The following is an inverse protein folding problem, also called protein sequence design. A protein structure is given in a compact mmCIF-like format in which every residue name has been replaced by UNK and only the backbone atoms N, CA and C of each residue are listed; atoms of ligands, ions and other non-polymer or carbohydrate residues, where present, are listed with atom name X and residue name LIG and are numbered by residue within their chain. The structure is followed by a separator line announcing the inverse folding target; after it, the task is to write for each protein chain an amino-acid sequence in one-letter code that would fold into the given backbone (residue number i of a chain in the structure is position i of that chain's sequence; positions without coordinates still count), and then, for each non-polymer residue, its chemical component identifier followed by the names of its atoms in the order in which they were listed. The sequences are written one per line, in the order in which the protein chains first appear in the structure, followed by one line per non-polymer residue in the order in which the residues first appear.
data_IF_320938424161
#
_entry.id   IF_320938424161
#
_cell.length_a   1.000
_cell.length_b   1.000
_cell.length_c   1.000
_cell.angle_alpha   90.00
_cell.angle_beta   90.00
_cell.angle_gamma   90.00
#
_symmetry.space_group_name_H-M   'P 1'
#
loop_
_entity.id
_entity.type
_entity.pdbx_description
1 polymer ?
#
# COMPACT_ATOMS: atom_id res chain seq x y z
N UNK A 1 -1.48 4.67 -22.03
CA UNK A 1 -0.40 3.88 -22.41
C UNK A 1 -0.63 2.52 -22.86
N UNK A 2 0.08 2.23 -23.83
CA UNK A 2 -0.38 0.60 -24.63
C UNK A 2 0.04 -0.36 -23.58
N UNK A 3 -0.93 -1.16 -23.72
CA UNK A 3 -1.33 -2.34 -22.82
C UNK A 3 0.32 -3.14 -23.14
N UNK A 4 1.02 -3.62 -22.27
CA UNK A 4 1.76 -4.08 -22.28
C UNK A 4 1.68 -5.60 -22.71
N UNK A 5 2.39 -5.92 -23.51
CA UNK A 5 2.28 -7.48 -23.87
C UNK A 5 2.54 -8.99 -22.29
N UNK A 6 2.46 -10.26 -22.30
CA UNK A 6 2.46 -10.74 -21.37
C UNK A 6 4.68 -11.35 -21.67
N UNK A 7 4.75 -10.99 -22.93
CA UNK A 7 6.20 -11.02 -23.15
C UNK A 7 7.30 -9.55 -22.41
N UNK A 8 5.88 -8.75 -22.83
CA UNK A 8 6.93 -7.56 -21.77
C UNK A 8 7.14 -7.24 -20.52
N UNK A 9 6.17 -7.95 -20.06
CA UNK A 9 5.44 -8.04 -18.81
C UNK A 9 7.00 -8.96 -18.05
N UNK A 10 7.02 -9.85 -18.70
CA UNK A 10 8.03 -11.21 -18.42
C UNK A 10 9.82 -10.23 -18.46
N UNK A 11 9.89 -9.36 -19.57
CA UNK A 11 10.83 -8.74 -19.90
C UNK A 11 11.53 -7.79 -18.53
N UNK A 12 10.01 -7.42 -18.46
CA UNK A 12 10.21 -6.05 -16.80
C UNK A 12 10.93 -6.80 -15.83
N UNK A 13 10.04 -7.64 -15.50
CA UNK A 13 10.12 -8.94 -14.05
C UNK A 13 11.61 -9.24 -14.40
N UNK A 14 12.21 -9.51 -15.38
CA UNK A 14 13.41 -10.23 -15.28
C UNK A 14 14.57 -9.14 -14.89
N UNK A 15 14.40 -7.95 -15.60
CA UNK A 15 14.96 -6.97 -15.65
C UNK A 15 15.08 -6.59 -14.49
N UNK A 16 14.00 -6.06 -13.76
CA UNK A 16 14.07 -5.95 -12.46
C UNK A 16 14.92 -7.01 -10.70
N UNK A 17 14.59 -7.94 -11.66
CA UNK A 17 15.35 -9.27 -10.76
C UNK A 17 16.89 -9.02 -10.75
N UNK A 18 17.33 -8.84 -12.12
CA UNK A 18 18.95 -8.40 -12.72
C UNK A 18 19.25 -7.00 -11.77
N UNK A 19 18.72 -6.04 -11.17
CA UNK A 19 18.65 -5.30 -10.83
C UNK A 19 18.59 -5.50 -8.91
N UNK A 20 18.41 -6.93 -9.12
CA UNK A 20 18.27 -7.36 -7.35
C UNK A 20 17.14 -7.16 -6.63
N UNK A 21 15.99 -6.84 -7.36
CA UNK A 21 14.75 -6.76 -6.22
C UNK A 21 14.24 -7.76 -5.92
N UNK A 22 13.38 -7.43 -4.80
CA UNK A 22 12.76 -8.87 -4.03
C UNK A 22 11.14 -9.18 -4.81
N UNK A 23 10.34 -10.41 -4.91
CA UNK A 23 9.27 -10.19 -5.61
C UNK A 23 8.50 -9.31 -5.26
N UNK A 24 8.27 -8.75 -3.91
CA UNK A 24 7.58 -7.71 -2.89
C UNK A 24 8.09 -6.49 -4.04
N UNK A 25 8.98 -6.23 -4.14
CA UNK A 25 9.64 -4.83 -4.16
C UNK A 25 9.34 -4.80 -6.06
N UNK A 26 9.21 -5.37 -6.57
CA UNK A 26 8.72 -5.84 -8.01
C UNK A 26 7.27 -5.74 -8.52
N UNK A 27 6.37 -6.56 -7.34
CA UNK A 27 4.96 -6.14 -7.43
C UNK A 27 4.71 -4.68 -7.25
N UNK A 28 5.34 -3.91 -6.12
CA UNK A 28 5.20 -2.97 -6.00
C UNK A 28 5.29 -2.07 -7.07
N UNK A 29 6.52 -2.00 -7.75
CA UNK A 29 6.66 -1.10 -8.90
C UNK A 29 5.82 -1.42 -10.05
N UNK A 30 5.25 -2.97 -10.28
CA UNK A 30 4.85 -2.94 -11.48
C UNK A 30 3.02 -3.16 -11.22
N UNK A 31 3.10 -2.71 -10.04
CA UNK A 31 1.54 -2.15 -9.10
C UNK A 31 0.45 -3.90 -9.57
N UNK A 32 1.39 -5.06 -9.64
CA UNK A 32 0.69 -6.29 -9.59
C UNK A 32 0.85 -6.95 -8.60
N UNK A 33 -0.16 -8.35 -8.33
CA UNK A 33 0.00 -8.94 -7.11
C UNK A 33 1.65 -9.71 -6.93
N UNK A 34 1.42 -10.55 -5.70
CA UNK A 34 3.19 -11.17 -5.57
C UNK A 34 2.71 -12.38 -6.56
N UNK A 35 1.63 -12.65 -6.67
CA UNK A 35 1.35 -14.07 -7.61
C UNK A 35 1.33 -14.15 -8.80
N UNK A 36 0.98 -12.81 -9.23
CA UNK A 36 1.02 -12.74 -11.29
C UNK A 36 2.85 -11.94 -11.42
N UNK A 37 3.71 -12.03 -9.95
CA UNK A 37 5.27 -11.46 -10.39
C UNK A 37 6.13 -13.32 -10.20
N UNK A 38 5.00 -13.71 -9.40
CA UNK A 38 5.72 -15.47 -9.42
C UNK A 38 5.23 -16.05 -11.15
N UNK A 39 4.13 -16.10 -11.31
CA UNK A 39 3.76 -16.58 -12.64
C UNK A 39 4.35 -15.63 -13.79
N UNK A 40 4.98 -14.34 -13.87
CA UNK A 40 5.70 -13.98 -14.77
C UNK A 40 6.76 -14.56 -15.03
N UNK A 41 7.86 -15.11 -13.76
CA UNK A 41 8.91 -15.87 -13.36
C UNK A 41 8.80 -17.01 -13.56
N UNK A 42 7.88 -17.68 -14.00
CA UNK A 42 7.99 -19.15 -14.25
C UNK A 42 8.19 -19.04 -15.93
N UNK A 43 8.86 -20.08 -16.01
CA UNK A 43 9.71 -21.06 -16.92
C UNK A 43 8.86 -21.88 -18.06
N UNK A 44 7.13 -22.61 -17.20
CA UNK A 44 6.67 -23.49 -17.80
C UNK A 44 5.37 -22.71 -18.21
N UNK A 45 5.46 -23.03 -19.33
CA UNK A 45 4.11 -22.61 -20.41
C UNK A 45 2.58 -22.37 -20.35
N UNK A 46 2.01 -23.31 -19.16
CA UNK A 46 0.57 -23.97 -19.53
C UNK A 46 -0.57 -23.76 -17.68
N UNK A 47 -0.31 -23.09 -16.96
CA UNK A 47 -0.98 -22.70 -16.56
C UNK A 47 -1.58 -21.03 -16.75
N UNK A 48 -3.34 -20.98 -16.50
CA UNK A 48 -3.83 -19.69 -17.02
C UNK A 48 -3.16 -18.80 -16.06
N UNK A 49 -3.28 -17.40 -17.00
CA UNK A 49 -2.56 -16.63 -15.51
C UNK A 49 -3.51 -16.20 -14.95
N UNK A 50 -2.87 -15.93 -13.41
CA UNK A 50 -3.72 -15.47 -12.29
C UNK A 50 -4.96 -14.40 -12.45
N UNK A 51 -5.87 -14.08 -12.63
CA UNK A 51 -6.92 -13.37 -12.29
C UNK A 51 -5.76 -11.86 -11.11
N UNK A 52 -5.24 -10.66 -12.46
CA UNK A 52 -5.12 -9.93 -11.93
C UNK A 52 -5.26 -8.27 -12.47
N UNK A 53 -5.20 -7.18 -11.90
CA UNK A 53 -5.54 -6.19 -12.56
C UNK A 53 -5.21 -5.13 -11.91
N UNK A 54 -4.07 -4.70 -13.29
CA UNK A 54 -2.71 -3.60 -13.16
C UNK A 54 -3.27 -2.19 -12.32
N UNK A 55 -3.00 -1.53 -11.62
CA UNK A 55 -3.32 -0.25 -11.04
C UNK A 55 -2.49 0.74 -11.40
N UNK A 56 -2.38 1.32 -12.77
CA UNK A 56 -1.58 2.41 -13.28
C UNK A 56 -2.62 3.88 -12.60
N UNK A 57 -1.76 4.03 -11.86
CA UNK A 57 -2.20 5.54 -11.12
C UNK A 57 -1.42 6.61 -11.36
N UNK A 58 0.08 6.63 -12.28
CA UNK A 58 1.24 7.23 -12.68
C UNK A 58 0.22 9.08 -13.27
N UNK A 59 -0.80 9.17 -13.67
CA UNK A 59 -1.45 10.39 -13.98
C UNK A 59 -1.26 11.03 -12.75
N UNK A 60 -1.79 10.28 -11.24
CA UNK A 60 -1.70 10.96 -10.23
C UNK A 60 0.06 11.37 -9.59
N UNK A 61 0.70 10.10 -9.32
CA UNK A 61 1.62 10.07 -8.99
C UNK A 61 2.99 10.89 -9.38
N UNK A 62 2.96 11.50 -10.70
CA UNK A 62 3.83 12.47 -11.03
C UNK A 62 3.34 14.01 -10.76
N UNK A 63 2.52 14.21 -10.09
CA UNK A 63 2.22 15.82 -9.29
C UNK A 63 2.21 16.16 -8.50
N UNK A 64 2.44 16.91 -7.59
CA UNK A 64 2.27 16.59 -5.54
C UNK A 64 0.95 17.14 -5.55
N UNK A 65 0.39 18.06 -6.59
CA UNK A 65 -1.01 18.64 -6.14
C UNK A 65 -2.15 17.89 -6.36
N UNK A 66 -1.99 16.51 -7.29
CA UNK A 66 -2.96 15.71 -7.35
C UNK A 66 -2.74 14.83 -6.59
N UNK A 67 -1.35 14.69 -5.73
CA UNK A 67 -1.54 14.10 -4.66
C UNK A 67 -2.02 14.36 -3.16
N UNK A 68 -1.75 15.91 -3.76
CA UNK A 68 -2.31 16.56 -2.42
C UNK A 68 -4.13 16.44 -2.46
N UNK A 69 -4.54 16.69 -3.89
CA UNK A 69 -6.05 16.28 -4.35
C UNK A 69 -6.34 14.69 -3.67
N UNK A 70 -5.76 14.29 -4.12
CA UNK A 70 -6.55 12.90 -3.55
C UNK A 70 -6.54 12.87 -1.89
N UNK A 71 -5.28 13.23 -1.19
CA UNK A 71 -5.08 13.12 0.20
C UNK A 71 -5.77 14.05 1.10
N UNK A 72 -6.95 14.98 0.14
CA UNK A 72 -7.84 15.60 1.11
C UNK A 72 -8.90 15.25 1.21
N UNK A 73 -9.08 13.81 -0.19
CA UNK A 73 -10.16 13.04 -0.08
C UNK A 73 -9.82 12.13 1.06
N UNK A 74 -8.95 11.75 0.89
CA UNK A 74 -8.80 11.02 2.74
C UNK A 74 -8.35 11.43 4.19
N UNK A 75 -8.23 13.02 3.84
CA UNK A 75 -8.67 13.55 5.52
C UNK A 75 -10.02 13.65 5.50
N UNK A 76 -10.79 14.00 4.98
CA UNK A 76 -12.74 14.06 4.79
C UNK A 76 -12.63 12.82 5.39
N UNK A 77 -12.57 11.07 5.09
CA UNK A 77 -13.10 10.34 5.34
C UNK A 77 -12.10 9.71 7.04
N UNK A 78 -10.74 10.29 7.09
CA UNK A 78 -10.56 10.20 8.61
C UNK A 78 -11.13 10.89 9.64
N UNK A 79 -11.23 12.45 9.12
CA UNK A 79 -12.43 13.16 9.71
C UNK A 79 -13.45 12.46 9.93
N UNK A 80 -14.54 11.45 9.35
CA UNK A 80 -15.78 10.88 9.26
C UNK A 80 -15.80 9.88 10.25
N UNK A 81 -14.37 8.65 9.94
CA UNK A 81 -14.54 7.80 10.68
C UNK A 81 -13.74 7.84 12.30
N UNK A 82 -12.83 8.56 12.07
CA UNK A 82 -11.98 9.02 13.26
C UNK A 82 -12.21 9.95 14.39
N UNK A 83 -13.20 11.44 13.50
CA UNK A 83 -13.07 12.62 14.30
C UNK A 83 -11.37 13.01 14.05
N UNK A 84 -11.21 13.95 15.43
CA UNK A 84 -10.00 14.96 15.57
C UNK A 84 -9.00 13.90 16.81
N UNK A 85 -9.38 12.54 16.65
CA UNK A 85 -8.84 11.89 17.98
C UNK A 85 -7.38 10.61 16.95
N UNK A 86 -6.84 11.50 15.94
CA UNK A 86 -5.90 10.69 15.56
C UNK A 86 -4.39 11.33 16.10
N UNK A 87 -3.40 10.58 15.81
CA UNK A 87 -1.73 11.28 16.77
C UNK A 87 -0.97 10.92 15.48
N UNK A 88 -0.92 9.93 14.63
CA UNK A 88 -0.14 9.76 13.41
C UNK A 88 -0.21 8.99 12.50
N UNK A 89 -0.42 9.72 11.27
CA UNK A 89 0.06 8.74 10.16
C UNK A 89 0.74 8.51 9.55
N UNK A 90 0.88 6.84 9.68
CA UNK A 90 1.94 5.60 8.91
C UNK A 90 1.71 5.29 7.53
N UNK A 91 2.59 5.79 6.43
CA UNK A 91 2.98 5.52 5.36
C UNK A 91 3.50 4.09 5.25
N UNK A 92 3.12 3.39 4.50
CA UNK A 92 3.33 2.14 4.11
C UNK A 92 4.91 2.67 3.01
N UNK A 93 6.21 2.02 2.99
CA UNK A 93 6.59 2.31 1.90
C UNK A 93 6.87 1.38 1.09
N UNK A 94 6.77 1.55 -0.40
CA UNK A 94 7.26 3.28 -0.62
C UNK A 94 6.00 4.15 -1.19
N UNK A 95 4.80 3.68 -1.36
CA UNK A 95 4.14 4.58 -2.19
C UNK A 95 2.82 5.27 -1.11
N UNK A 96 3.26 4.25 0.16
CA UNK A 96 1.88 5.22 0.91
C UNK A 96 2.87 6.33 1.96
N UNK A 97 4.04 6.69 1.50
CA UNK A 97 4.55 7.65 1.97
C UNK A 97 4.02 8.80 1.75
N UNK A 98 4.10 9.34 0.33
CA UNK A 98 3.34 10.21 -0.36
C UNK A 98 2.61 10.99 0.10
N UNK A 99 1.40 9.89 0.57
CA UNK A 99 -0.29 10.40 0.85
C UNK A 99 0.08 10.43 2.35
N UNK A 100 0.90 9.88 2.76
CA UNK A 100 1.28 10.07 4.58
C UNK A 100 1.57 11.33 4.90
N UNK A 101 2.80 11.83 3.95
CA UNK A 101 2.77 13.22 4.58
C UNK A 101 2.11 13.95 3.91
N UNK A 102 1.08 13.90 2.81
CA UNK A 102 0.65 15.10 2.42
C UNK A 102 -0.60 15.44 3.62
N UNK A 103 -0.94 14.44 4.24
CA UNK A 103 -2.35 13.99 5.06
C UNK A 103 -1.90 14.43 6.35
N UNK A 104 -0.69 14.06 6.56
CA UNK A 104 0.11 14.49 7.88
C UNK A 104 0.21 16.24 7.98
N UNK A 105 0.62 16.59 6.80
CA UNK A 105 0.91 17.72 6.67
C UNK A 105 -0.45 19.28 6.51
N UNK A 106 -1.82 18.53 6.05
CA UNK A 106 -2.76 19.56 5.97
C UNK A 106 -3.70 18.86 7.51
N UNK A 107 -3.25 17.69 8.42
CA UNK A 107 -4.48 17.83 9.56
C UNK A 107 -3.23 18.32 10.68
N UNK A 108 -2.13 18.51 10.29
CA UNK A 108 -1.09 18.72 11.38
C UNK A 108 -0.89 17.98 12.62
N UNK A 109 -1.07 16.32 11.65
CA UNK A 109 -0.66 15.54 12.70
C UNK A 109 1.12 14.82 11.75
N UNK A 110 1.15 14.01 13.39
CA UNK A 110 2.63 13.05 13.34
C UNK A 110 3.11 12.51 11.90
N UNK A 111 4.21 12.10 11.52
CA UNK A 111 4.25 10.84 10.09
C UNK A 111 5.22 10.10 10.89
N UNK A 112 4.78 8.57 10.66
CA UNK A 112 5.31 7.36 10.77
C UNK A 112 5.91 6.32 9.46
N UNK A 113 6.41 5.81 9.22
CA UNK A 113 6.73 4.58 7.75
C UNK A 113 7.23 3.71 8.80
N UNK A 114 6.48 2.50 7.52
CA UNK A 114 6.58 1.31 7.66
C UNK A 114 7.14 0.53 6.88
N UNK A 115 8.20 -0.05 6.80
CA UNK A 115 9.08 -0.63 5.66
C UNK A 115 9.02 -1.93 6.06
N UNK A 116 8.59 -2.43 4.79
CA UNK A 116 8.25 -4.15 3.97
C UNK A 116 10.47 -4.72 4.28
N UNK A 117 10.55 -5.35 5.26
CA UNK A 117 11.83 -5.81 5.24
C UNK A 117 11.49 -7.36 5.01
N UNK A 118 11.76 -7.58 3.53
CA UNK A 118 12.22 -9.34 3.14
C UNK A 118 10.66 -10.01 3.44
N UNK A 119 10.53 -10.90 2.60
CA UNK A 119 9.37 -11.70 2.52
C UNK A 119 8.83 -12.33 3.80
N UNK A 120 9.82 -12.83 4.25
CA UNK A 120 9.73 -13.34 6.27
C UNK A 120 9.74 -12.43 7.02
N UNK A 121 10.17 -11.09 7.21
CA UNK A 121 9.94 -10.10 8.23
C UNK A 121 8.94 -9.69 8.40
N UNK A 122 8.30 -9.25 10.00
CA UNK A 122 8.09 -8.74 10.40
C UNK A 122 7.51 -7.18 9.73
N UNK A 123 7.05 -6.30 9.58
CA UNK A 123 7.20 -4.74 8.84
C UNK A 123 8.17 -3.97 10.10
N UNK A 124 9.10 -3.37 9.33
CA UNK A 124 9.79 -2.41 10.55
C UNK A 124 9.41 -0.85 10.68
N UNK A 125 9.05 -0.64 11.43
CA UNK A 125 8.69 1.06 11.99
C UNK A 125 10.11 1.58 11.72
N UNK A 126 10.07 2.30 11.41
CA UNK A 126 11.35 3.29 11.36
C UNK A 126 11.82 4.24 12.42
N UNK A 127 12.67 4.37 13.12
CA UNK A 127 13.03 4.70 14.21
C UNK A 127 13.69 6.71 13.68
N UNK A 128 13.53 6.95 12.74
CA UNK A 128 14.13 8.48 11.99
C UNK A 128 12.58 8.95 12.52
N UNK A 129 10.96 8.76 12.22
CA UNK A 129 10.28 9.52 12.22
C UNK A 129 9.36 9.17 13.76
N UNK A 130 7.82 9.84 13.75
CA UNK A 130 7.52 9.50 14.95
C UNK A 130 7.29 8.38 15.30
N UNK A 131 6.88 7.83 16.99
CA UNK A 131 7.12 6.78 17.48
C UNK A 131 5.00 6.80 17.42
N UNK A 132 5.07 5.10 17.12
CA UNK A 132 3.77 4.80 17.21
C UNK A 132 3.31 4.29 18.82
N UNK A 133 3.71 4.21 19.44
CA UNK A 133 3.60 3.46 21.28
C UNK A 133 2.46 4.20 21.82
N UNK A 134 1.30 4.05 22.26
CA UNK A 134 0.34 4.55 22.63
C UNK A 134 -0.17 5.23 21.64
N UNK A 135 -0.26 5.41 20.81
CA UNK A 135 -0.86 6.31 19.96
C UNK A 135 -1.54 5.57 18.61
N UNK A 136 -2.94 6.82 18.44
CA UNK A 136 -3.87 6.33 17.50
C UNK A 136 -3.64 6.64 15.94
N UNK A 137 -3.18 5.45 15.57
CA UNK A 137 -2.45 5.45 14.06
C UNK A 137 -3.56 5.00 13.13
N UNK A 138 -3.99 6.10 12.11
CA UNK A 138 -3.86 5.61 10.44
C UNK A 138 -2.90 5.08 9.46
N UNK A 139 -3.30 4.28 9.03
CA UNK A 139 -2.40 3.49 7.86
C UNK A 139 -2.64 3.83 6.68
N UNK A 140 -1.81 4.47 5.66
CA UNK A 140 -1.69 4.20 4.56
C UNK A 140 -1.28 4.30 3.34
N UNK A 141 -1.77 3.20 2.01
CA UNK A 141 -0.87 2.89 0.61
C UNK A 141 -1.44 2.97 -0.11
N UNK A 142 -0.99 2.91 -1.16
CA UNK A 142 -1.29 3.05 -2.40
C UNK A 142 -2.50 2.17 -2.80
N UNK A 143 -2.41 1.05 -3.06
CA UNK A 143 -3.14 -0.15 -3.56
C UNK A 143 -2.97 -1.47 -2.48
N UNK A 144 -4.02 -2.04 -1.84
CA UNK A 144 -3.98 -3.26 -1.31
C UNK A 144 -4.68 -4.43 -2.46
N UNK A 145 -4.21 -5.61 -2.19
CA UNK A 145 -4.53 -6.93 -3.21
C UNK A 145 -4.97 -7.87 -1.86
N UNK A 146 -4.15 -9.03 -1.60
CA UNK A 146 -4.63 -9.80 -0.36
C UNK A 146 -4.83 -9.15 0.73
N UNK A 147 -3.89 -7.77 1.18
CA UNK A 147 -3.86 -7.45 2.45
C UNK A 147 -3.15 -8.00 3.28
N UNK A 148 -1.59 -8.77 2.85
CA UNK A 148 -0.78 -9.18 3.64
C UNK A 148 0.05 -8.39 4.26
N UNK A 149 0.53 -7.19 3.45
CA UNK A 149 1.73 -6.22 3.87
C UNK A 149 0.74 -5.80 4.59
N UNK A 150 -0.27 -5.20 4.91
CA UNK A 150 -1.61 -3.88 5.35
C UNK A 150 -1.45 -5.22 6.94
N UNK A 151 -1.80 -5.85 6.94
CA UNK A 151 -2.17 -7.26 8.04
C UNK A 151 -1.26 -7.24 8.84
N UNK A 152 0.40 -7.33 8.08
CA UNK A 152 1.60 -7.29 8.66
C UNK A 152 1.85 -6.27 9.22
N UNK A 153 1.25 -4.97 8.69
CA UNK A 153 1.53 -3.55 9.63
C UNK A 153 0.70 -3.41 10.26
N UNK A 154 -0.69 -3.80 10.55
CA UNK A 154 -1.47 -3.82 11.72
C UNK A 154 -0.77 -4.37 12.90
N UNK A 155 -0.57 -5.96 12.38
CA UNK A 155 -0.05 -6.81 13.41
C UNK A 155 1.05 -6.08 14.50
N UNK A 156 1.87 -5.63 13.73
CA UNK A 156 3.45 -5.43 13.94
C UNK A 156 2.96 -3.74 15.12
N UNK A 157 2.26 -2.87 14.65
CA UNK A 157 1.73 -1.26 15.12
C UNK A 157 0.91 -1.91 16.51
N UNK A 158 0.30 -3.28 16.47
CA UNK A 158 -0.71 -3.69 17.88
C UNK A 158 0.10 -4.66 19.26
N UNK A 159 0.92 -4.60 18.31
CA UNK A 159 2.10 -5.50 19.48
C UNK A 159 3.28 -4.43 20.30
N UNK A 160 3.03 -3.24 19.18
CA UNK A 160 3.92 -1.97 19.97
C UNK A 160 2.94 -1.38 20.61
N UNK A 161 1.83 -2.01 21.25
CA UNK A 161 1.11 -1.04 21.66
C UNK A 161 0.34 0.18 21.26
N UNK A 162 0.36 0.16 19.96
CA UNK A 162 -0.60 1.89 19.39
C UNK A 162 -2.25 1.37 18.76
N UNK A 163 -2.74 2.44 19.10
CA UNK A 163 -4.29 1.60 18.57
C UNK A 163 -4.32 2.27 16.75
N UNK A 164 -4.37 0.99 16.17
CA UNK A 164 -4.76 1.64 14.75
C UNK A 164 -6.37 1.09 14.68
N UNK A 165 -6.80 2.57 14.15
CA UNK A 165 -8.27 3.27 13.53
C UNK A 165 -8.42 2.83 12.42
N UNK A 166 -7.89 2.91 11.35
CA UNK A 166 -8.24 3.16 9.99
C UNK A 166 -7.19 2.66 9.22
N UNK A 167 -7.20 2.07 7.98
CA UNK A 167 -6.58 2.11 6.94
C UNK A 167 -7.31 2.24 5.40
N UNK A 168 -6.40 3.04 4.79
CA UNK A 168 -6.69 3.86 3.25
C UNK A 168 -5.86 3.06 2.60
N UNK A 169 -6.09 3.68 1.35
CA UNK A 169 -5.41 2.86 0.03
C UNK A 169 -6.28 3.82 -1.15
N UNK A 170 -5.60 4.22 -2.07
CA UNK A 170 -6.39 4.99 -3.38
C UNK A 170 -7.21 3.23 -4.02
N UNK A 171 -6.95 2.32 -4.52
CA UNK A 171 -7.54 1.32 -4.94
C UNK A 171 -7.28 0.10 -4.05
N UNK A 172 -8.85 -0.48 -4.20
CA UNK A 172 -9.00 -1.74 -3.22
C UNK A 172 -9.41 -3.05 -4.15
N UNK A 173 -8.32 -3.89 -4.36
CA UNK A 173 -8.52 -4.85 -5.54
C UNK A 173 -8.67 -6.12 -4.44
N UNK A 174 -9.82 -5.97 -3.25
CA UNK A 174 -10.27 -7.36 -2.30
C UNK A 174 -11.72 -6.68 -2.15
N UNK A 175 -12.61 -7.56 -1.76
CA UNK A 175 -14.16 -7.45 -1.44
C UNK A 175 -13.91 -7.00 0.51
N UNK A 176 -12.70 -6.93 0.86
CA UNK A 176 -12.50 -6.52 2.28
C UNK A 176 -12.89 -5.14 2.23
N UNK A 177 -13.63 -4.75 3.73
CA UNK A 177 -13.90 -3.75 4.37
C UNK A 177 -13.27 -3.66 5.83
N UNK A 178 -12.39 -4.31 6.03
CA UNK A 178 -11.73 -4.77 7.75
C UNK A 178 -11.01 -5.33 7.67
N UNK A 179 -9.47 -4.91 8.10
CA UNK A 179 -8.78 -6.09 8.33
C UNK A 179 -8.28 -6.26 9.49
N UNK A 180 -8.04 -7.54 10.54
CA UNK A 180 -7.53 -7.81 11.58
C UNK A 180 -8.42 -6.81 12.64
N UNK A 181 -9.92 -6.42 12.16
CA UNK A 181 -10.72 -5.93 13.59
C UNK A 181 -10.39 -3.86 13.06
N UNK A 182 -9.51 -4.05 11.57
CA UNK A 182 -9.22 -1.96 11.73
C UNK A 182 -10.26 -2.04 10.13
N UNK A 183 -11.15 -1.17 10.37
CA UNK A 183 -11.81 -0.80 8.99
C UNK A 183 -10.84 -0.27 7.87
N UNK A 184 -10.93 -1.01 6.25
CA UNK A 184 -10.59 -0.48 5.56
C UNK A 184 -11.44 0.19 4.77
N UNK A 185 -10.87 1.47 3.81
CA UNK A 185 -11.54 2.41 3.30
C UNK A 185 -10.65 2.67 1.88
N UNK A 186 -11.48 2.49 0.78
CA UNK A 186 -10.30 2.20 -0.70
C UNK A 186 -11.35 3.49 -1.29
N UNK A 187 -10.38 4.67 -1.98
CA UNK A 187 -11.66 5.84 -2.89
C UNK A 187 -11.87 4.47 -4.07
N UNK A 188 -11.05 3.59 -4.63
CA UNK A 188 -11.82 2.87 -5.64
C UNK A 188 -11.71 1.25 -5.34
N UNK A 189 -13.15 0.34 -5.23
CA UNK A 189 -12.78 -0.63 -5.17
C UNK A 189 -12.66 -1.11 -6.98
N UNK A 190 -11.67 -2.30 -6.84
CA UNK A 190 -11.17 -2.65 -8.05
C UNK A 190 -11.45 -4.67 -8.27
N UNK A 191 -13.16 -4.85 -8.29
CA UNK A 191 -13.23 -6.54 -7.98
C UNK A 191 -13.51 -6.74 -9.35
N UNK A 192 -13.40 -8.02 -10.31
CA UNK A 192 -13.89 -8.67 -11.00
C UNK A 192 -15.52 -9.26 -10.18
N UNK A 193 -16.32 -9.23 -11.11
CA UNK A 193 -17.78 -9.79 -10.83
C UNK A 193 -17.98 -10.75 -11.55
#
# INVERSE_FOLDING_TARGET
MMQMSIDELRAQVESYRSDGLSTQQIADEMSLSQTTVMWLSSKETVEEPPKDIRIGWRSIAVKGSRIEAVSSIFCDIIEEECGDDIDVILGISLNGIVFAQSIASMMDLEISISRSIHDNGDGHISDVYADVRGKKVVIVDDVISSGTTMKKTINNLKSLGADVQLCLVLANKSTADELEGVSLRGLIRVVSV
#
